data_IF_651805779718
#
_entry.id   IF_651805779718
#
_cell.length_a   1.000
_cell.length_b   1.000
_cell.length_c   1.000
_cell.angle_alpha   90.00
_cell.angle_beta   90.00
_cell.angle_gamma   90.00
#
_symmetry.space_group_name_H-M   'P 1'
#
loop_
_entity.id
_entity.type
_entity.pdbx_description
1 polymer ?
#
# COMPACT_ATOMS: atom_id res chain seq x y z
N UNK A 1 15.00 -25.12 40.57
CA UNK A 1 16.49 -25.56 40.39
C UNK A 1 16.77 -24.55 39.70
N UNK A 2 17.98 -23.56 40.24
CA UNK A 2 18.31 -22.11 39.29
C UNK A 2 19.62 -22.82 38.43
N UNK A 3 19.22 -22.77 37.04
CA UNK A 3 20.43 -22.88 36.27
C UNK A 3 20.43 -21.34 35.20
N UNK A 4 21.46 -20.26 35.73
CA UNK A 4 22.10 -19.43 34.70
C UNK A 4 23.19 -19.55 34.21
N UNK A 5 23.25 -19.29 33.02
CA UNK A 5 24.65 -19.36 32.18
C UNK A 5 23.96 -18.63 30.60
N UNK A 6 24.41 -18.32 29.72
CA UNK A 6 25.68 -16.87 29.78
C UNK A 6 25.54 -16.14 28.41
N UNK A 7 25.70 -14.62 28.18
CA UNK A 7 25.93 -13.74 27.80
C UNK A 7 27.02 -13.63 26.98
N UNK A 8 27.04 -14.09 25.74
CA UNK A 8 28.54 -13.70 24.42
C UNK A 8 27.68 -12.32 23.99
N UNK A 9 28.80 -11.43 24.27
CA UNK A 9 29.06 -10.20 23.37
C UNK A 9 29.95 -10.47 22.81
N UNK A 10 29.24 -10.42 21.36
CA UNK A 10 30.49 -10.38 20.20
C UNK A 10 30.23 -8.93 19.28
N UNK A 11 30.54 -8.12 19.68
CA UNK A 11 30.85 -6.60 18.19
C UNK A 11 32.33 -7.05 17.60
N UNK A 12 31.29 -6.89 16.19
CA UNK A 12 32.50 -6.47 15.35
C UNK A 12 31.60 -5.42 14.60
N UNK A 13 32.78 -4.29 13.94
CA UNK A 13 32.95 -2.79 13.82
C UNK A 13 33.31 -2.84 12.43
N UNK A 14 32.92 -1.78 12.05
CA UNK A 14 33.70 -1.42 10.69
C UNK A 14 33.70 -1.80 9.56
N UNK A 15 32.82 -1.38 8.32
CA UNK A 15 33.30 0.03 7.89
C UNK A 15 32.68 0.58 7.16
N UNK A 16 33.01 2.11 7.06
CA UNK A 16 32.95 3.33 6.04
C UNK A 16 31.71 3.78 4.56
N UNK A 17 31.06 4.06 5.36
CA UNK A 17 29.89 5.02 3.90
C UNK A 17 31.24 5.56 3.33
N UNK A 18 30.82 5.55 1.80
CA UNK A 18 30.91 6.92 0.27
C UNK A 18 30.33 8.15 0.58
N UNK A 19 30.57 9.44 1.01
CA UNK A 19 30.45 10.41 0.81
C UNK A 19 29.92 10.68 -0.86
N UNK A 20 28.46 10.47 -1.86
CA UNK A 20 28.53 11.36 -3.02
C UNK A 20 27.80 12.79 -2.74
N UNK A 21 29.57 13.87 -3.36
CA UNK A 21 29.02 14.81 -3.15
C UNK A 21 27.90 15.18 -4.01
N UNK A 22 27.05 16.55 -3.42
CA UNK A 22 26.34 17.46 -4.33
C UNK A 22 27.10 18.62 -4.89
N UNK A 23 27.07 19.11 -6.23
CA UNK A 23 27.26 20.45 -6.23
C UNK A 23 27.04 20.41 -8.09
N UNK A 24 26.11 21.49 -7.91
CA UNK A 24 25.23 21.89 -9.31
C UNK A 24 26.28 22.96 -10.16
N UNK A 25 26.00 22.95 -11.13
CA UNK A 25 26.32 24.68 -12.08
C UNK A 25 25.89 24.33 -13.23
N UNK A 26 24.63 25.30 -13.21
CA UNK A 26 24.25 25.68 -14.74
C UNK A 26 25.22 26.53 -15.39
N UNK A 27 25.57 26.22 -16.43
CA UNK A 27 25.50 27.29 -17.62
C UNK A 27 25.84 27.48 -18.99
N UNK A 28 25.01 28.16 -19.57
CA UNK A 28 24.52 28.30 -21.41
C UNK A 28 25.85 28.19 -22.02
N UNK A 29 25.86 27.57 -23.52
CA UNK A 29 26.35 28.03 -24.89
C UNK A 29 25.78 27.32 -25.70
N UNK A 30 24.93 27.26 -26.79
CA UNK A 30 25.28 28.54 -28.21
C UNK A 30 25.60 27.81 -29.47
N UNK A 31 25.38 27.56 -30.12
CA UNK A 31 25.64 26.96 -31.31
C UNK A 31 23.78 26.54 -32.53
N UNK A 32 24.04 27.40 -33.39
CA UNK A 32 23.09 27.90 -34.34
C UNK A 32 22.99 26.68 -35.34
N UNK A 33 22.13 26.28 -35.86
CA UNK A 33 22.37 25.85 -37.67
C UNK A 33 21.28 25.80 -38.27
N UNK A 34 20.41 26.68 -38.81
CA UNK A 34 19.63 26.45 -39.42
C UNK A 34 19.06 25.69 -41.55
N UNK A 35 18.20 25.24 -41.38
CA UNK A 35 17.77 24.28 -42.59
C UNK A 35 16.72 23.97 -42.57
N UNK A 36 15.88 24.80 -43.52
CA UNK A 36 14.67 25.27 -44.49
C UNK A 36 13.33 24.12 -44.05
N UNK A 37 12.45 24.03 -44.66
CA UNK A 37 11.20 23.87 -44.49
C UNK A 37 10.96 22.81 -45.58
N UNK A 38 10.05 21.81 -46.09
CA UNK A 38 8.81 21.96 -46.85
C UNK A 38 7.75 21.37 -46.65
N UNK A 39 6.31 22.21 -47.04
CA UNK A 39 5.15 21.86 -46.55
C UNK A 39 4.58 20.64 -47.46
N UNK A 40 3.63 19.83 -46.63
CA UNK A 40 2.88 18.98 -47.03
C UNK A 40 1.27 18.71 -46.09
N UNK A 41 0.30 19.27 -46.13
CA UNK A 41 -0.79 18.98 -45.30
C UNK A 41 -1.45 17.79 -46.27
N UNK A 42 -2.13 16.59 -45.67
CA UNK A 42 -2.76 15.79 -45.70
C UNK A 42 -4.06 15.80 -44.18
N UNK A 43 -5.09 16.42 -44.12
CA UNK A 43 -6.02 16.20 -43.48
C UNK A 43 -6.78 14.63 -43.10
N UNK A 44 -6.74 13.86 -41.66
CA UNK A 44 -7.52 13.28 -41.59
C UNK A 44 -8.61 13.49 -40.18
N UNK A 45 -9.99 14.10 -40.58
CA UNK A 45 -10.75 13.59 -39.48
C UNK A 45 -10.53 12.78 -38.42
N UNK A 46 -10.83 13.00 -37.10
CA UNK A 46 -11.14 12.39 -36.26
C UNK A 46 -11.84 12.83 -34.95
N UNK A 47 -12.55 13.69 -34.57
CA UNK A 47 -12.92 14.82 -33.55
C UNK A 47 -14.20 14.03 -32.81
N UNK A 48 -14.25 13.93 -31.97
CA UNK A 48 -15.34 13.27 -30.60
C UNK A 48 -14.60 11.92 -30.13
N UNK A 49 -14.95 11.86 -29.07
CA UNK A 49 -15.01 13.01 -27.86
C UNK A 49 -15.08 12.02 -26.51
N UNK A 50 -14.47 12.41 -25.66
CA UNK A 50 -14.81 12.46 -24.31
C UNK A 50 -15.25 10.86 -23.64
N UNK A 51 -14.14 10.25 -23.44
CA UNK A 51 -13.98 8.53 -22.42
C UNK A 51 -12.80 8.60 -21.31
N UNK A 52 -12.13 9.76 -20.92
CA UNK A 52 -11.02 9.76 -20.15
C UNK A 52 -11.65 9.37 -19.21
N UNK A 53 -12.04 7.86 -18.95
CA UNK A 53 -12.27 7.44 -17.82
C UNK A 53 -10.87 7.23 -17.32
N UNK A 54 -11.06 8.20 -16.14
CA UNK A 54 -9.62 7.89 -15.02
C UNK A 54 -10.29 7.23 -14.43
N UNK A 55 -9.54 5.72 -14.90
CA UNK A 55 -9.17 4.82 -14.05
C UNK A 55 -7.53 5.11 -13.62
N UNK A 56 -8.03 5.76 -12.19
CA UNK A 56 -6.69 6.27 -11.52
C UNK A 56 -6.44 4.85 -11.03
N UNK A 57 -5.27 4.72 -11.74
CA UNK A 57 -5.05 2.70 -11.48
C UNK A 57 -4.96 3.05 -10.17
N UNK A 58 -4.54 1.75 -9.46
CA UNK A 58 -4.40 1.81 -8.12
C UNK A 58 -2.97 1.99 -7.75
N UNK A 59 -2.56 2.17 -6.74
CA UNK A 59 -1.44 2.63 -6.50
C UNK A 59 -0.33 0.63 -5.93
N UNK A 60 0.60 0.90 -6.47
CA UNK A 60 1.86 -0.56 -6.57
C UNK A 60 2.52 -0.31 -5.80
N UNK A 61 3.09 -1.51 -4.78
CA UNK A 61 4.12 -1.60 -4.40
C UNK A 61 4.51 -2.91 -4.37
N UNK A 62 5.67 -3.13 -5.01
CA UNK A 62 6.32 -4.65 -4.55
C UNK A 62 6.70 -5.34 -3.58
N UNK A 63 7.03 -4.88 -2.76
CA UNK A 63 7.85 -5.14 -1.56
C UNK A 63 7.48 -4.73 0.05
N UNK A 64 7.42 -4.61 1.00
CA UNK A 64 7.03 -4.58 2.04
C UNK A 64 7.53 -2.97 2.07
N UNK A 65 9.06 -2.86 2.10
CA UNK A 65 9.57 -1.38 2.52
C UNK A 65 8.92 -0.25 1.70
N UNK A 66 8.35 -0.88 0.26
CA UNK A 66 7.63 0.03 -0.34
C UNK A 66 6.49 0.29 -0.30
N UNK A 67 5.53 -0.59 0.85
CA UNK A 67 4.17 -0.27 0.97
C UNK A 67 3.98 0.22 2.37
N UNK A 68 5.12 0.58 2.77
CA UNK A 68 5.58 0.87 4.33
C UNK A 68 5.63 2.31 3.69
N UNK A 69 7.08 3.06 2.54
CA UNK A 69 7.18 4.49 1.93
C UNK A 69 6.03 4.88 1.77
N UNK A 70 4.83 3.94 0.78
CA UNK A 70 4.03 4.43 -0.11
C UNK A 70 3.16 4.94 1.41
N UNK A 71 2.72 4.03 2.36
CA UNK A 71 1.94 4.39 4.25
C UNK A 71 2.32 6.15 4.03
N UNK A 72 3.89 5.91 4.17
CA UNK A 72 4.44 7.17 4.99
C UNK A 72 4.34 8.30 3.74
N UNK A 73 4.18 8.32 3.08
CA UNK A 73 3.58 9.25 1.91
C UNK A 73 2.23 10.27 1.99
N UNK A 74 1.14 9.19 2.82
CA UNK A 74 -0.03 9.32 3.24
C UNK A 74 -0.70 9.64 4.54
N UNK A 75 -0.02 8.66 5.53
CA UNK A 75 -0.84 8.52 6.77
C UNK A 75 1.02 8.39 7.71
N UNK A 76 1.06 8.22 8.96
CA UNK A 76 2.28 8.00 9.62
C UNK A 76 1.84 6.26 9.89
N UNK A 77 3.71 6.12 9.38
CA UNK A 77 4.23 4.51 9.38
C UNK A 77 5.67 4.33 9.82
N UNK A 78 5.40 4.71 11.38
CA UNK A 78 6.44 4.44 12.26
C UNK A 78 7.07 3.12 12.95
N UNK A 79 8.14 2.68 13.49
CA UNK A 79 8.51 1.34 13.88
C UNK A 79 8.05 -0.03 13.03
N UNK A 80 8.09 0.18 11.71
CA UNK A 80 7.97 -0.95 11.26
C UNK A 80 8.61 -2.37 11.87
N UNK A 81 7.41 -3.52 12.18
CA UNK A 81 8.05 -4.54 12.21
C UNK A 81 7.37 -5.79 11.18
N UNK A 82 7.64 -7.02 11.23
CA UNK A 82 6.90 -8.01 10.83
C UNK A 82 6.06 -8.79 11.93
N UNK A 83 4.85 -9.28 11.06
CA UNK A 83 3.47 -9.46 11.78
C UNK A 83 3.99 -10.61 12.91
N UNK A 84 4.73 -11.20 12.95
CA UNK A 84 5.09 -12.18 13.75
C UNK A 84 5.60 -11.43 14.71
N UNK A 85 6.70 -10.62 14.52
CA UNK A 85 7.18 -9.64 16.05
C UNK A 85 6.45 -8.80 16.35
N UNK A 86 5.77 -8.83 15.99
CA UNK A 86 4.30 -6.94 16.30
C UNK A 86 3.29 -8.24 17.40
N UNK A 87 3.08 -9.74 16.45
CA UNK A 87 2.18 -10.31 17.52
C UNK A 87 2.63 -11.07 18.69
N UNK A 88 4.33 -10.98 18.91
CA UNK A 88 4.85 -11.89 20.07
C UNK A 88 4.76 -10.21 20.75
N UNK A 89 4.42 -8.96 20.69
CA UNK A 89 4.78 -7.90 21.59
C UNK A 89 3.75 -8.04 22.61
N UNK A 90 4.01 -6.69 23.27
CA UNK A 90 3.35 -6.36 24.84
C UNK A 90 2.02 -5.87 23.83
N UNK A 91 1.77 -5.34 22.24
CA UNK A 91 1.10 -4.89 22.13
C UNK A 91 -0.38 -5.67 21.51
N UNK A 92 -0.45 -6.84 21.68
CA UNK A 92 -1.50 -7.61 21.15
C UNK A 92 -2.72 -7.87 21.63
N UNK A 93 -2.55 -7.40 23.21
CA UNK A 93 -3.26 -7.72 23.98
C UNK A 93 -4.10 -6.34 24.10
N UNK A 94 -3.74 -5.01 23.75
CA UNK A 94 -4.23 -3.70 23.76
C UNK A 94 -4.73 -2.54 22.17
N UNK A 95 -4.09 -3.55 21.55
CA UNK A 95 -3.69 -2.64 20.06
C UNK A 95 -3.42 -4.31 18.79
N UNK A 96 -4.77 -4.88 18.94
CA UNK A 96 -4.54 -5.88 17.86
C UNK A 96 -4.55 -5.24 16.50
N UNK A 97 -3.31 -5.78 16.26
CA UNK A 97 -3.40 -5.97 14.17
C UNK A 97 -3.99 -6.29 13.70
N UNK A 98 -4.78 -6.44 12.24
CA UNK A 98 -5.66 -6.75 11.90
C UNK A 98 -5.27 -8.51 11.33
N UNK A 99 -5.62 -9.66 11.03
CA UNK A 99 -4.85 -10.71 10.64
C UNK A 99 -4.06 -11.51 11.48
N UNK A 100 -3.65 -12.80 11.53
CA UNK A 100 -3.22 -13.43 12.49
C UNK A 100 -2.05 -14.02 11.02
N UNK A 101 -1.01 -14.76 12.20
CA UNK A 101 0.39 -15.76 11.46
C UNK A 101 -0.38 -16.53 10.01
N UNK A 102 -0.91 -16.87 11.17
CA UNK A 102 -1.98 -18.47 9.94
C UNK A 102 -2.06 -17.70 8.57
N UNK A 103 -2.73 -16.51 8.60
CA UNK A 103 -3.29 -16.19 7.28
C UNK A 103 -2.13 -16.02 5.75
N UNK A 104 -1.16 -15.79 6.89
CA UNK A 104 -0.30 -16.10 5.42
C UNK A 104 0.71 -17.41 5.45
N UNK A 105 0.41 -18.11 6.16
CA UNK A 105 0.71 -19.59 6.37
C UNK A 105 -0.12 -20.26 4.60
N UNK A 106 -1.10 -19.99 4.88
CA UNK A 106 -2.66 -20.57 4.26
C UNK A 106 -2.51 -20.11 2.72
N UNK A 107 -2.27 -20.46 1.92
CA UNK A 107 -1.97 -20.07 0.45
C UNK A 107 -3.50 -19.79 -0.19
N UNK A 108 -4.56 -19.92 0.23
CA UNK A 108 -5.93 -19.91 -0.06
C UNK A 108 -5.58 -17.94 0.77
N UNK A 109 -5.09 -17.30 1.29
CA UNK A 109 -5.08 -16.08 1.53
C UNK A 109 -4.64 -15.02 0.04
N UNK A 110 -3.40 -16.02 -0.21
CA UNK A 110 -2.71 -15.13 -1.25
C UNK A 110 -1.87 -14.16 -0.63
N UNK A 111 -1.36 -14.09 0.49
CA UNK A 111 -0.58 -12.98 1.01
C UNK A 111 0.59 -13.42 1.08
N UNK A 112 1.86 -12.78 0.73
CA UNK A 112 3.21 -13.26 0.82
C UNK A 112 3.64 -12.69 1.87
N UNK A 113 3.54 -11.75 2.55
CA UNK A 113 4.06 -10.83 3.64
C UNK A 113 2.95 -10.32 4.49
N UNK A 114 3.05 -10.40 5.77
CA UNK A 114 2.45 -9.46 6.87
C UNK A 114 3.41 -8.15 7.62
N UNK A 115 3.02 -7.13 7.93
CA UNK A 115 4.07 -6.27 8.51
C UNK A 115 2.58 -5.02 9.38
N UNK A 116 3.50 -4.94 10.64
CA UNK A 116 2.56 -3.47 11.51
C UNK A 116 3.68 -2.40 11.30
N UNK A 117 3.05 -1.10 11.52
CA UNK A 117 3.73 -0.17 11.63
C UNK A 117 2.60 0.66 12.75
N UNK A 118 3.45 1.57 13.76
CA UNK A 118 2.60 2.42 14.22
C UNK A 118 2.27 3.70 13.52
N UNK A 119 0.98 4.54 13.90
CA UNK A 119 0.78 5.90 13.00
C UNK A 119 1.31 6.49 14.31
N UNK A 120 1.18 7.98 14.59
CA UNK A 120 1.51 8.70 15.46
C UNK A 120 0.44 9.04 16.52
N UNK A 121 -0.63 8.09 16.53
CA UNK A 121 -1.40 8.37 17.37
C UNK A 121 -1.48 7.00 18.44
N UNK A 122 -0.39 6.06 17.69
CA UNK A 122 -0.10 4.91 18.67
C UNK A 122 -1.26 3.53 18.30
N UNK A 123 -1.91 3.75 17.10
CA UNK A 123 -2.52 3.07 16.95
C UNK A 123 -2.19 1.95 15.68
N UNK A 124 -2.23 0.58 15.46
CA UNK A 124 -1.27 -0.09 14.54
C UNK A 124 -1.98 -0.63 13.59
N UNK A 125 -1.32 0.23 12.18
CA UNK A 125 -1.66 -0.05 10.70
C UNK A 125 -1.17 -1.62 10.49
N UNK A 126 -1.97 -2.75 10.06
CA UNK A 126 -1.85 -3.75 9.18
C UNK A 126 -0.87 -3.44 7.96
N UNK A 127 -0.33 -3.44 7.93
CA UNK A 127 0.43 -3.64 6.03
C UNK A 127 0.53 -5.25 5.40
N UNK A 128 0.05 -5.66 4.41
CA UNK A 128 -0.10 -7.19 3.25
C UNK A 128 0.69 -6.85 1.97
N UNK A 129 1.57 -7.54 2.08
CA UNK A 129 1.79 -7.64 0.77
C UNK A 129 1.09 -8.90 0.22
N UNK A 130 0.46 -8.48 -1.11
CA UNK A 130 -0.45 -9.50 -2.09
C UNK A 130 -0.04 -10.28 -3.19
N UNK A 131 0.65 -11.67 -2.93
CA UNK A 131 0.79 -12.52 -4.79
C UNK A 131 -0.02 -12.68 -5.13
N UNK A 132 -1.81 -12.75 -4.63
CA UNK A 132 -2.94 -13.06 -5.74
C UNK A 132 -3.76 -12.47 -4.75
N UNK A 133 -4.02 -10.84 -5.20
CA UNK A 133 -5.24 -10.38 -5.20
C UNK A 133 -6.66 -10.98 -4.84
N UNK A 134 -6.80 -11.55 -5.94
CA UNK A 134 -8.45 -12.48 -6.21
C UNK A 134 -8.61 -13.89 -5.18
N UNK A 135 -7.37 -14.59 -4.81
CA UNK A 135 -7.38 -15.68 -3.53
C UNK A 135 -7.83 -14.43 -1.79
N UNK A 136 -6.96 -13.65 -1.94
CA UNK A 136 -7.14 -12.81 -0.97
C UNK A 136 -8.36 -11.78 -0.48
N UNK A 137 -8.75 -11.76 -2.49
CA UNK A 137 -10.84 -10.72 -2.35
C UNK A 137 -11.46 -12.06 -2.16
N UNK A 138 -11.05 -13.55 -1.99
CA UNK A 138 -12.02 -15.01 -2.02
C UNK A 138 -12.06 -14.90 -0.07
N UNK A 139 -11.04 -14.96 0.39
CA UNK A 139 -10.76 -14.96 1.71
C UNK A 139 -11.35 -14.15 2.56
N UNK A 140 -11.93 -12.96 2.17
CA UNK A 140 -11.98 -11.63 2.75
C UNK A 140 -13.33 -11.94 2.87
N UNK A 141 -14.35 -12.13 1.81
CA UNK A 141 -15.72 -12.33 1.00
C UNK A 141 -15.98 -13.93 2.55
N UNK A 142 -15.20 -15.09 2.17
CA UNK A 142 -15.89 -16.46 2.99
C UNK A 142 -15.72 -15.87 4.50
N UNK A 143 -14.57 -15.57 4.37
CA UNK A 143 -14.77 -14.83 6.23
C UNK A 143 -15.71 -13.61 6.83
N UNK A 144 -16.11 -13.02 6.08
CA UNK A 144 -17.19 -12.18 6.14
C UNK A 144 -16.51 -10.79 6.87
N UNK A 145 -15.07 -10.70 6.51
CA UNK A 145 -14.48 -9.73 7.21
C UNK A 145 -14.62 -7.98 6.89
N UNK A 146 -14.70 -7.27 7.89
CA UNK A 146 -14.99 -5.95 7.32
C UNK A 146 -14.38 -5.10 5.88
N UNK A 147 -14.27 -4.03 5.76
CA UNK A 147 -13.89 -3.51 4.44
C UNK A 147 -11.91 -3.33 5.07
N UNK A 148 -11.28 -3.50 3.97
CA UNK A 148 -9.82 -3.15 4.13
C UNK A 148 -9.57 -2.73 2.94
N UNK A 149 -8.52 -1.26 2.71
CA UNK A 149 -7.73 -0.90 1.46
C UNK A 149 -7.00 -1.52 0.60
N UNK A 150 -6.90 -1.93 -0.58
CA UNK A 150 -5.82 -2.24 -1.30
C UNK A 150 -5.95 -1.48 -2.10
N UNK A 151 -4.03 -1.54 -3.05
CA UNK A 151 -3.54 -0.91 -4.06
C UNK A 151 -3.65 -2.31 -4.84
N UNK A 152 -3.07 -2.45 -5.92
CA UNK A 152 -2.92 -3.74 -6.94
C UNK A 152 -2.44 -4.79 -6.53
N UNK A 153 -1.04 -4.52 -5.87
CA UNK A 153 -0.17 -5.89 -4.85
C UNK A 153 -0.20 -6.09 -3.72
N UNK A 154 -1.04 -5.00 -2.92
CA UNK A 154 -0.38 -4.69 -1.64
C UNK A 154 -2.20 -4.09 -0.83
N UNK A 155 -2.41 -4.36 0.46
CA UNK A 155 -3.81 -3.99 0.87
C UNK A 155 -3.03 -3.32 2.82
N UNK A 156 -3.80 -2.41 2.95
CA UNK A 156 -3.31 -1.93 4.35
C UNK A 156 -5.38 -1.83 4.95
N UNK A 157 -4.45 -2.40 6.39
CA UNK A 157 -6.17 -1.82 7.18
C UNK A 157 -5.47 -1.23 8.68
N UNK A 158 -6.10 0.08 8.31
CA UNK A 158 -5.82 1.08 8.99
C UNK A 158 -6.11 1.05 10.81
N UNK A 159 -5.26 1.00 11.43
CA UNK A 159 -5.63 0.97 12.95
C UNK A 159 -6.53 1.59 13.69
N UNK A 160 -7.14 3.12 12.91
CA UNK A 160 -8.21 4.22 13.25
C UNK A 160 -8.84 4.94 12.65
N UNK A 161 -9.66 5.33 12.92
CA UNK A 161 -10.06 6.96 12.02
C UNK A 161 -9.72 7.57 11.36
N UNK A 162 -9.05 7.87 12.24
CA UNK A 162 -7.70 9.39 11.72
C UNK A 162 -6.62 9.29 10.60
N UNK A 163 -6.39 7.54 10.23
CA UNK A 163 -5.54 7.26 9.50
C UNK A 163 -6.40 6.70 8.13
N UNK A 164 -7.58 6.20 8.23
CA UNK A 164 -8.29 6.01 7.29
C UNK A 164 -8.66 7.39 6.51
N UNK A 165 -9.08 8.60 7.18
CA UNK A 165 -8.79 9.84 6.76
C UNK A 165 -7.63 10.83 5.77
N UNK A 166 -6.65 9.97 6.62
CA UNK A 166 -5.09 10.47 5.67
C UNK A 166 -4.83 9.60 4.54
N UNK A 167 -5.46 8.64 4.62
CA UNK A 167 -5.40 7.59 3.22
C UNK A 167 -6.57 7.78 2.05
N UNK A 168 -7.37 8.53 2.24
CA UNK A 168 -8.50 9.01 1.29
C UNK A 168 -7.73 9.65 0.32
N UNK A 169 -6.59 10.51 0.11
CA UNK A 169 -5.95 11.18 -0.83
C UNK A 169 -4.97 10.11 -1.65
N UNK A 170 -4.91 8.37 -1.15
CA UNK A 170 -3.49 7.86 -1.39
C UNK A 170 -3.98 7.29 -2.65
N UNK A 171 -4.67 7.31 -3.32
CA UNK A 171 -5.50 5.99 -4.51
C UNK A 171 -5.77 4.83 -3.68
N UNK A 172 -6.08 4.15 -2.77
CA UNK A 172 -6.20 3.55 -2.51
C UNK A 172 -7.63 3.09 -2.34
N UNK A 173 -8.38 1.90 -2.74
CA UNK A 173 -9.57 1.59 -2.25
C UNK A 173 -10.26 0.74 -1.28
N UNK A 174 -11.45 1.03 -1.19
CA UNK A 174 -12.06 0.45 0.09
C UNK A 174 -12.39 -1.18 -0.64
N UNK A 175 -11.55 -2.38 -0.78
CA UNK A 175 -12.20 -3.73 -0.84
C UNK A 175 -13.74 -3.88 0.14
N UNK A 176 -14.84 -4.09 -0.53
CA UNK A 176 -16.29 -4.28 0.30
C UNK A 176 -16.75 -5.30 -0.48
N UNK A 177 -16.72 -6.48 -0.08
CA UNK A 177 -17.24 -8.13 0.00
C UNK A 177 -18.34 -8.36 1.07
N UNK A 178 -19.30 -7.22 1.81
CA UNK A 178 -20.32 -7.46 2.93
C UNK A 178 -21.89 -7.32 2.01
N UNK A 179 -22.51 -8.10 1.72
CA UNK A 179 -24.21 -7.81 1.42
C UNK A 179 -24.59 -6.68 2.97
N UNK A 180 -24.27 -7.10 3.83
CA UNK A 180 -24.98 -6.98 5.47
C UNK A 180 -24.86 -5.03 5.45
N UNK A 181 -23.52 -4.37 4.92
CA UNK A 181 -23.22 -2.68 5.01
C UNK A 181 -23.03 -2.45 3.81
N UNK A 182 -24.69 -1.92 3.40
CA UNK A 182 -24.50 -1.42 2.09
C UNK A 182 -23.73 0.37 1.87
N UNK A 183 -23.02 -0.14 0.81
CA UNK A 183 -22.39 1.58 0.71
C UNK A 183 -23.50 2.58 0.09
N UNK A 184 -23.15 3.79 0.83
CA UNK A 184 -24.21 5.21 0.43
C UNK A 184 -24.25 5.33 -0.58
N UNK A 185 -25.17 6.01 -1.15
CA UNK A 185 -25.25 6.32 -2.54
C UNK A 185 -24.39 7.73 -2.81
N UNK A 186 -23.75 8.24 -3.92
CA UNK A 186 -22.97 8.47 -4.26
C UNK A 186 -21.06 8.76 -4.01
N UNK A 187 -21.17 7.09 -4.01
CA UNK A 187 -19.77 6.63 -3.94
C UNK A 187 -19.65 5.55 -5.13
N UNK A 188 -18.30 5.88 -5.94
CA UNK A 188 -17.77 5.56 -6.85
C UNK A 188 -17.68 3.77 -6.64
N UNK A 189 -18.30 3.17 -6.95
CA UNK A 189 -18.20 1.57 -7.38
C UNK A 189 -17.96 0.99 -8.34
N UNK A 190 -16.21 -0.45 -8.29
CA UNK A 190 -16.00 -0.76 -9.46
C UNK A 190 -16.09 -2.16 -8.85
N UNK A 191 -16.37 -3.05 -10.34
CA UNK A 191 -16.27 -4.80 -9.92
C UNK A 191 -14.77 -5.10 -9.09
N UNK A 192 -14.97 -5.83 -8.01
CA UNK A 192 -13.62 -6.56 -7.82
C UNK A 192 -13.16 -7.83 -8.40
N UNK A 193 -12.41 -8.39 -8.58
CA UNK A 193 -11.63 -9.53 -8.88
C UNK A 193 -12.46 -10.86 -8.29
N UNK A 194 -13.08 -10.54 -7.69
CA UNK A 194 -14.24 -11.70 -6.81
C UNK A 194 -16.02 -11.11 -7.15
N UNK A 195 -16.42 -12.12 -7.86
CA UNK A 195 -18.59 -11.32 -7.88
C UNK A 195 -18.64 -11.37 -6.64
N UNK A 196 -19.87 -10.45 -6.19
CA UNK A 196 -20.04 -9.86 -5.00
C UNK A 196 -19.23 -8.81 -4.19
N UNK A 197 -17.87 -8.96 -4.90
CA UNK A 197 -17.01 -7.81 -4.06
C UNK A 197 -17.13 -6.41 -4.83
N UNK A 198 -16.92 -5.56 -4.25
CA UNK A 198 -16.46 -4.08 -4.89
C UNK A 198 -15.35 -3.84 -4.42
N UNK A 199 -14.66 -2.52 -5.27
CA UNK A 199 -13.80 -1.27 -4.82
C UNK A 199 -14.25 -0.24 -4.85
N UNK A 200 -14.69 0.67 -4.07
CA UNK A 200 -15.01 1.70 -3.59
C UNK A 200 -14.22 3.26 -3.38
N UNK A 201 -14.82 4.18 -3.59
CA UNK A 201 -13.99 5.47 -2.78
C UNK A 201 -14.89 5.39 -1.52
N UNK A 202 -15.55 4.57 -1.09
CA UNK A 202 -16.38 5.39 0.66
C UNK A 202 -15.47 4.37 1.52
N UNK A 203 -14.96 5.03 2.45
CA UNK A 203 -14.36 4.66 3.57
C UNK A 203 -15.40 4.84 4.80
N UNK A 204 -15.23 3.84 5.19
CA UNK A 204 -16.45 3.54 6.90
C UNK A 204 -15.51 4.30 7.82
N UNK A 205 -16.11 5.13 8.75
CA UNK A 205 -15.39 5.24 9.63
C UNK A 205 -15.30 4.41 11.03
#
# INVERSE_FOLDING_TARGET
>A
MRLRRAITVGALLLMSASMTACGGDDDKAGGNSDGDGKTGATASSGKGGSGETANTELPEASDMASVAYFLNEHASCLDLKSGAEYDDSNYTDTDPAWGEEQMTQDPAWGIKERAVCMDKYNDANTLLLVSDMKKFQTSIKEGNYSSILVGKDFAVDPGDAQTVQELKTSGLKTLHCSAEAPIPSGYKQEPAQVAGCVLTDYYAD
#
